data_IF_644421058125
#
_entry.id   IF_644421058125
#
_cell.length_a   1.000
_cell.length_b   1.000
_cell.length_c   1.000
_cell.angle_alpha   90.00
_cell.angle_beta   90.00
_cell.angle_gamma   90.00
#
_symmetry.space_group_name_H-M   'P 1'
#
loop_
_entity.id
_entity.type
_entity.pdbx_description
1 polymer ?
#
# COMPACT_ATOMS: atom_id res chain seq x y z
N UNK A 1 -31.98 18.86 66.35
CA UNK A 1 -30.71 19.42 65.59
C UNK A 1 -29.74 18.03 65.00
N UNK A 2 -29.01 17.44 65.95
CA UNK A 2 -28.57 16.24 65.64
C UNK A 2 -29.12 15.06 64.06
N UNK A 3 -30.61 15.57 64.24
CA UNK A 3 -31.01 14.38 63.20
C UNK A 3 -30.92 15.06 61.66
N UNK A 4 -30.86 16.32 61.79
CA UNK A 4 -30.99 17.12 60.36
C UNK A 4 -29.74 17.07 59.76
N UNK A 5 -28.19 17.03 60.60
CA UNK A 5 -26.52 16.84 60.08
C UNK A 5 -26.82 15.48 59.49
N UNK A 6 -27.35 14.46 60.12
CA UNK A 6 -27.28 13.04 59.41
C UNK A 6 -27.78 12.68 58.20
N UNK A 7 -29.20 13.73 58.18
CA UNK A 7 -29.55 13.57 56.40
C UNK A 7 -28.31 14.38 55.35
N UNK A 8 -28.00 15.25 55.70
CA UNK A 8 -27.10 16.19 54.91
C UNK A 8 -25.82 15.80 54.87
N UNK A 9 -25.12 14.94 55.53
CA UNK A 9 -24.04 14.02 55.32
C UNK A 9 -24.68 12.84 54.30
N UNK A 10 -25.76 12.19 54.38
CA UNK A 10 -25.94 11.18 53.04
C UNK A 10 -26.05 11.72 51.67
N UNK A 11 -26.40 13.21 51.68
CA UNK A 11 -26.76 13.62 50.02
C UNK A 11 -25.49 13.87 49.45
N UNK A 12 -24.79 14.16 50.72
CA UNK A 12 -22.73 14.48 49.42
C UNK A 12 -22.24 13.37 48.85
N UNK A 13 -22.42 12.00 49.53
CA UNK A 13 -22.18 10.69 49.09
C UNK A 13 -22.73 10.37 47.78
N UNK A 14 -23.72 10.98 47.23
CA UNK A 14 -24.24 10.65 46.32
C UNK A 14 -24.09 11.04 44.98
N UNK A 15 -23.35 12.34 44.99
CA UNK A 15 -23.09 13.16 43.82
C UNK A 15 -21.36 12.72 43.71
N UNK A 16 -20.87 11.87 44.37
CA UNK A 16 -19.54 11.59 43.75
C UNK A 16 -19.34 10.15 42.58
N UNK A 17 -20.63 9.36 42.34
CA UNK A 17 -20.28 8.61 41.44
C UNK A 17 -21.16 8.62 40.43
N UNK A 18 -21.48 9.56 40.12
CA UNK A 18 -21.53 9.48 38.15
C UNK A 18 -20.70 10.51 37.66
N UNK A 19 -19.25 10.27 37.92
CA UNK A 19 -17.87 10.88 37.60
C UNK A 19 -16.93 9.60 37.42
N UNK A 20 -17.05 8.75 37.20
CA UNK A 20 -16.57 7.55 36.63
C UNK A 20 -16.01 8.21 34.80
N UNK A 21 -14.98 8.15 35.13
CA UNK A 21 -14.39 8.46 33.46
C UNK A 21 -14.88 7.15 32.32
N UNK A 22 -15.63 7.00 31.53
CA UNK A 22 -15.85 6.08 30.75
C UNK A 22 -14.79 5.79 29.66
N UNK A 23 -13.43 5.16 29.93
CA UNK A 23 -12.69 4.82 28.92
C UNK A 23 -13.03 3.77 28.35
N UNK A 24 -12.99 3.82 26.36
CA UNK A 24 -13.00 3.39 25.52
C UNK A 24 -11.81 2.76 24.89
N UNK A 25 -11.92 1.99 25.23
CA UNK A 25 -10.77 1.36 24.22
C UNK A 25 -11.16 0.85 22.80
N UNK A 26 -10.72 1.68 21.83
CA UNK A 26 -10.32 1.68 20.48
C UNK A 26 -9.61 1.28 20.11
N UNK A 27 -9.43 -0.32 18.84
CA UNK A 27 -8.18 -0.85 18.71
C UNK A 27 -7.71 0.17 16.95
N UNK A 28 -7.36 0.87 17.11
CA UNK A 28 -7.15 1.96 16.23
C UNK A 28 -6.76 1.20 14.31
N UNK A 29 -6.04 0.17 14.74
CA UNK A 29 -6.09 -0.57 13.37
C UNK A 29 -6.83 -1.40 12.66
N UNK A 30 -8.06 -1.60 13.69
CA UNK A 30 -9.62 -2.05 13.29
C UNK A 30 -10.35 -1.65 12.78
N UNK A 31 -9.83 -0.02 13.90
CA UNK A 31 -11.40 1.48 12.88
C UNK A 31 -10.67 1.88 11.59
N UNK A 32 -9.06 1.59 11.31
CA UNK A 32 -8.63 1.67 10.13
C UNK A 32 -9.06 0.85 8.70
N UNK A 33 -9.27 -0.59 9.21
CA UNK A 33 -10.06 -1.37 8.56
C UNK A 33 -10.80 -1.34 7.76
N UNK A 34 -12.05 -0.56 9.21
CA UNK A 34 -13.47 -0.41 9.15
C UNK A 34 -14.10 0.24 7.85
N UNK A 35 -12.81 1.81 7.90
CA UNK A 35 -12.99 2.61 6.74
C UNK A 35 -13.45 2.03 5.63
N UNK A 36 -14.42 2.49 4.62
CA UNK A 36 -14.85 2.51 4.12
C UNK A 36 -13.97 2.70 2.76
N UNK A 37 -12.59 3.62 2.85
CA UNK A 37 -11.87 4.22 1.91
C UNK A 37 -10.51 3.14 2.14
N UNK A 38 -10.82 2.12 3.26
CA UNK A 38 -9.59 1.40 2.89
C UNK A 38 -9.47 0.36 1.86
N UNK A 39 -10.82 -0.14 1.66
CA UNK A 39 -11.30 -1.41 0.78
C UNK A 39 -11.25 -0.58 -0.47
N UNK A 40 -11.57 0.65 -0.80
CA UNK A 40 -11.14 1.23 -2.34
C UNK A 40 -9.47 1.27 -2.51
N UNK A 41 -8.98 2.03 -1.61
CA UNK A 41 -7.51 1.68 -1.11
C UNK A 41 -7.17 0.38 -1.75
N UNK A 42 -7.49 -0.47 -1.18
CA UNK A 42 -7.08 -1.98 -1.41
C UNK A 42 -6.94 -2.42 -2.92
N UNK A 43 -8.38 -2.06 -3.25
CA UNK A 43 -8.76 -2.63 -5.00
C UNK A 43 -7.67 -1.58 -5.64
N UNK A 44 -7.31 -0.49 -5.65
CA UNK A 44 -7.06 0.02 -5.83
C UNK A 44 -4.92 -0.14 -6.19
N UNK A 45 -4.42 -0.59 -5.04
CA UNK A 45 -3.61 -1.28 -4.84
C UNK A 45 -3.56 -2.84 -5.56
N UNK A 46 -4.39 -3.42 -5.25
CA UNK A 46 -4.47 -5.02 -6.02
C UNK A 46 -4.78 -4.90 -7.46
N UNK A 47 -5.04 -4.06 -7.76
CA UNK A 47 -5.02 -3.35 -9.78
C UNK A 47 -3.81 -2.81 -10.02
N UNK A 48 -3.25 -1.62 -9.24
CA UNK A 48 -1.73 -1.32 -9.56
C UNK A 48 -0.78 -2.36 -9.46
N UNK A 49 -0.96 -3.39 -8.46
CA UNK A 49 0.27 -4.59 -8.18
C UNK A 49 0.19 -5.42 -9.60
N UNK A 50 -1.17 -5.73 -9.85
CA UNK A 50 -1.44 -6.58 -11.12
C UNK A 50 -1.12 -5.66 -12.38
N UNK A 51 -1.08 -4.70 -12.64
CA UNK A 51 -0.55 -4.30 -13.68
C UNK A 51 0.58 -4.10 -14.06
N UNK A 52 1.94 -3.62 -13.07
CA UNK A 52 2.77 -3.90 -12.42
C UNK A 52 3.66 -5.43 -13.00
N UNK A 53 2.87 -6.60 -12.19
CA UNK A 53 3.48 -7.80 -12.89
C UNK A 53 3.28 -8.11 -14.11
N UNK A 54 1.36 -7.95 -14.48
CA UNK A 54 1.74 -8.02 -16.30
C UNK A 54 2.42 -7.33 -17.83
N UNK A 55 2.93 -6.09 -17.02
CA UNK A 55 3.75 -5.47 -17.88
C UNK A 55 5.62 -6.06 -17.37
N UNK A 56 5.92 -6.02 -16.23
CA UNK A 56 6.67 -7.03 -16.16
C UNK A 56 6.87 -7.96 -17.34
N UNK A 57 6.16 -9.28 -17.18
CA UNK A 57 6.00 -10.22 -17.55
C UNK A 57 5.67 -10.12 -18.89
N UNK A 58 5.51 -9.05 -19.59
CA UNK A 58 4.97 -8.73 -21.11
C UNK A 58 6.52 -8.23 -21.71
N UNK A 59 7.33 -7.61 -20.81
CA UNK A 59 8.38 -6.89 -20.75
C UNK A 59 9.46 -8.43 -20.98
N UNK A 60 9.28 -9.21 -20.45
CA UNK A 60 10.52 -10.96 -19.96
C UNK A 60 9.76 -11.58 -21.46
N UNK A 61 8.53 -11.21 -22.18
CA UNK A 61 8.36 -12.09 -23.03
C UNK A 61 8.99 -11.34 -24.95
N UNK A 62 9.03 -10.19 -24.14
CA UNK A 62 9.58 -9.25 -25.64
C UNK A 62 10.89 -9.32 -25.39
N UNK A 63 11.58 -9.51 -24.38
CA UNK A 63 13.20 -10.26 -23.68
C UNK A 63 13.35 -11.51 -24.93
N UNK A 64 12.41 -12.68 -24.62
CA UNK A 64 12.83 -14.07 -24.53
C UNK A 64 12.41 -14.36 -26.15
N UNK A 65 11.20 -13.66 -26.98
CA UNK A 65 10.99 -13.34 -28.33
C UNK A 65 12.17 -12.98 -29.11
N UNK A 66 12.95 -11.94 -28.72
CA UNK A 66 13.85 -11.14 -29.98
C UNK A 66 15.46 -11.82 -29.23
N UNK A 67 14.84 -12.50 -28.12
CA UNK A 67 16.89 -13.22 -27.77
C UNK A 67 16.50 -14.91 -28.77
N UNK A 68 15.52 -15.81 -28.93
CA UNK A 68 15.18 -16.39 -29.92
C UNK A 68 15.94 -16.05 -31.24
N UNK A 69 14.48 -15.07 -31.55
CA UNK A 69 15.14 -14.71 -32.97
C UNK A 69 16.51 -14.55 -33.66
N UNK A 70 17.08 -13.42 -32.30
CA UNK A 70 18.82 -13.59 -32.16
C UNK A 70 19.35 -14.75 -32.17
N UNK A 71 19.19 -15.65 -31.65
CA UNK A 71 19.76 -17.38 -31.72
C UNK A 71 19.97 -17.94 -32.79
N UNK A 72 18.05 -17.66 -33.49
CA UNK A 72 17.64 -18.64 -35.08
C UNK A 72 18.87 -18.06 -36.10
N UNK A 73 19.09 -16.87 -35.87
CA UNK A 73 19.36 -15.41 -37.12
C UNK A 73 20.88 -14.98 -37.30
N UNK A 74 21.16 -15.17 -36.00
CA UNK A 74 22.34 -14.64 -35.69
C UNK A 74 23.98 -14.88 -36.59
N UNK A 75 23.41 -16.31 -37.12
CA UNK A 75 24.70 -16.35 -38.18
C UNK A 75 24.43 -16.04 -39.22
N UNK A 76 23.03 -15.76 -39.50
CA UNK A 76 23.13 -15.35 -41.26
C UNK A 76 23.10 -13.91 -41.00
N UNK A 77 23.14 -13.21 -40.17
CA UNK A 77 23.11 -11.73 -40.38
C UNK A 77 24.49 -11.11 -40.57
N UNK A 78 25.00 -10.03 -40.97
CA UNK A 78 26.06 -8.83 -41.32
C UNK A 78 26.27 -8.88 -39.58
N UNK A 79 27.21 -8.30 -39.46
CA UNK A 79 27.95 -7.77 -38.39
C UNK A 79 27.58 -6.85 -37.73
N UNK A 80 27.51 -5.93 -38.59
CA UNK A 80 26.12 -4.40 -37.90
C UNK A 80 24.96 -4.79 -37.97
N UNK A 81 23.88 -5.53 -38.30
CA UNK A 81 22.66 -6.03 -38.08
C UNK A 81 23.35 -7.04 -36.39
N UNK A 82 23.89 -8.03 -36.52
CA UNK A 82 24.28 -8.28 -35.37
C UNK A 82 24.72 -7.28 -34.26
N UNK A 83 25.05 -6.58 -34.04
CA UNK A 83 25.76 -5.57 -33.30
C UNK A 83 24.75 -4.65 -32.65
N UNK A 84 23.38 -4.48 -34.03
CA UNK A 84 22.39 -3.51 -33.29
C UNK A 84 21.01 -4.29 -32.99
N UNK A 85 20.95 -5.75 -33.14
CA UNK A 85 19.70 -6.60 -32.29
C UNK A 85 20.64 -7.02 -30.99
N UNK A 86 22.36 -6.82 -30.85
CA UNK A 86 23.03 -7.15 -29.23
C UNK A 86 22.68 -5.68 -28.87
N UNK A 87 22.36 -4.83 -28.77
CA UNK A 87 21.97 -3.60 -28.35
C UNK A 87 20.76 -3.80 -27.85
N UNK A 88 19.80 -4.05 -29.02
CA UNK A 88 18.25 -3.73 -28.57
C UNK A 88 17.88 -4.58 -27.41
N UNK A 89 18.70 -5.99 -27.51
CA UNK A 89 18.65 -6.93 -25.98
C UNK A 89 18.79 -6.50 -24.96
N UNK A 90 20.34 -5.55 -24.68
CA UNK A 90 20.58 -4.87 -23.74
C UNK A 90 19.80 -3.69 -23.62
N UNK A 91 19.16 -2.95 -23.92
CA UNK A 91 17.85 -2.08 -24.03
C UNK A 91 17.21 -2.55 -23.10
N UNK A 92 16.47 -4.24 -23.68
CA UNK A 92 15.14 -4.33 -22.76
C UNK A 92 15.96 -4.94 -21.76
N UNK A 93 17.25 -5.21 -21.91
CA UNK A 93 17.38 -6.12 -20.45
C UNK A 93 17.60 -5.27 -19.13
N UNK A 94 18.03 -3.38 -19.89
CA UNK A 94 18.46 -2.61 -19.00
C UNK A 94 17.12 -2.09 -18.45
N UNK A 95 15.98 -2.00 -19.40
CA UNK A 95 14.67 -1.60 -19.25
C UNK A 95 13.81 -2.81 -18.07
N UNK A 96 14.41 -4.03 -17.87
CA UNK A 96 13.59 -4.91 -17.47
C UNK A 96 14.40 -4.54 -15.59
N UNK A 97 15.55 -4.23 -15.39
CA UNK A 97 15.97 -4.01 -14.58
C UNK A 97 15.52 -2.48 -13.68
N UNK A 98 15.41 -2.04 -14.11
CA UNK A 98 15.15 -0.22 -14.00
C UNK A 98 13.51 -0.34 -13.47
N UNK A 99 12.85 -0.93 -14.48
CA UNK A 99 11.55 -1.13 -14.10
C UNK A 99 11.20 -1.96 -12.78
N UNK A 100 11.92 -2.99 -12.38
CA UNK A 100 12.23 -4.01 -11.58
C UNK A 100 12.14 -3.00 -9.70
N UNK A 101 13.76 -2.27 -10.26
CA UNK A 101 13.77 -1.53 -9.05
C UNK A 101 13.07 -0.28 -8.78
N UNK A 102 11.99 0.50 -9.78
CA UNK A 102 11.51 1.57 -9.46
C UNK A 102 9.48 0.63 -8.85
N UNK A 103 9.17 0.27 -9.68
CA UNK A 103 8.10 -0.40 -9.34
C UNK A 103 7.88 -0.70 -7.84
N UNK A 104 8.73 -1.20 -7.54
CA UNK A 104 8.70 -1.46 -5.58
C UNK A 104 8.27 -0.54 -4.71
N UNK A 105 8.63 0.86 -5.43
CA UNK A 105 9.19 1.89 -4.78
C UNK A 105 7.81 2.84 -5.10
N UNK A 106 7.44 2.39 -6.37
CA UNK A 106 6.27 3.44 -6.57
C UNK A 106 5.07 2.49 -5.74
N UNK A 107 5.10 1.14 -5.56
CA UNK A 107 3.71 0.43 -5.27
C UNK A 107 4.29 1.16 -3.95
N UNK A 108 4.95 1.15 -2.92
CA UNK A 108 5.17 2.02 -1.83
C UNK A 108 4.85 3.24 -1.51
N UNK A 109 5.09 3.90 -2.38
CA UNK A 109 4.49 5.59 -1.86
C UNK A 109 3.79 5.98 -2.63
N UNK A 110 2.39 4.79 -3.35
CA UNK A 110 1.44 4.67 -3.53
C UNK A 110 0.42 4.21 -2.54
N UNK A 111 1.11 3.30 -1.97
CA UNK A 111 0.27 3.21 -0.41
C UNK A 111 0.18 3.41 0.49
N UNK A 112 1.30 4.45 0.67
CA UNK A 112 1.36 5.94 1.60
C UNK A 112 0.20 6.67 1.50
N UNK A 113 0.46 7.21 -0.12
CA UNK A 113 -0.15 8.14 -0.54
C UNK A 113 -1.75 7.89 -0.18
N UNK A 114 -1.98 6.65 -0.07
CA UNK A 114 -3.83 5.94 -0.45
C UNK A 114 -4.06 6.06 0.98
N UNK A 115 -3.35 5.76 1.91
CA UNK A 115 -3.30 5.44 3.60
C UNK A 115 -3.65 6.69 4.48
N UNK A 116 -2.65 7.36 4.11
CA UNK A 116 -2.18 8.42 4.88
C UNK A 116 -3.90 9.25 4.98
N UNK A 117 -4.78 9.71 3.96
CA UNK A 117 -6.03 10.62 4.31
C UNK A 117 -6.88 9.23 5.59
N UNK A 118 -6.63 8.11 5.17
CA UNK A 118 -7.25 7.12 5.84
C UNK A 118 -7.10 7.28 7.64
N UNK A 119 -5.63 6.72 7.67
CA UNK A 119 -5.25 7.23 8.87
C UNK A 119 -5.60 8.62 9.71
N UNK A 120 -5.30 9.75 9.45
CA UNK A 120 -5.92 10.93 9.38
C UNK A 120 -7.26 10.94 10.11
N UNK A 121 -8.07 10.38 9.19
CA UNK A 121 -9.39 10.33 9.15
C UNK A 121 -9.79 9.51 10.57
N UNK A 122 -9.18 8.55 10.76
CA UNK A 122 -9.53 7.99 11.80
C UNK A 122 -9.05 8.16 13.30
N UNK A 123 -8.18 8.61 12.80
CA UNK A 123 -7.31 9.81 14.04
C UNK A 123 -8.42 10.90 14.26
N UNK A 124 -8.98 11.71 13.66
CA UNK A 124 -9.81 12.74 13.89
C UNK A 124 -11.15 12.29 14.23
N UNK A 125 -11.31 10.93 14.44
CA UNK A 125 -12.30 10.12 14.65
C UNK A 125 -12.62 9.99 16.47
N UNK A 126 -11.31 9.41 16.71
CA UNK A 126 -10.58 9.09 18.50
C UNK A 126 -10.78 10.52 19.21
#
# INVERSE_FOLDING_TARGET
>A
MKKILLIAATALVAISAAAQPKFAHVNFSELVQLCPEADQARTTMAASSKEAQETYQAMIEEFQTKYDQYEAKASTWTAAIRASKDKELKEIQQRIQEFSQTVDVELQQQQQTLMAPIVKKAQDTI
#
